data_IF_527873340396
#
_entry.id   IF_527873340396
#
_cell.length_a   1.000
_cell.length_b   1.000
_cell.length_c   1.000
_cell.angle_alpha   90.00
_cell.angle_beta   90.00
_cell.angle_gamma   90.00
#
_symmetry.space_group_name_H-M   'P 1'
#
loop_
_entity.id
_entity.type
_entity.pdbx_description
1 polymer ?
#
# COMPACT_ATOMS: atom_id res chain seq x y z
N UNK A 1 -57.50 -26.90 -16.72
CA UNK A 1 -56.63 -26.35 -15.33
C UNK A 1 -55.21 -27.46 -15.43
N UNK A 2 -55.48 -28.27 -15.82
CA UNK A 2 -54.31 -29.21 -15.35
C UNK A 2 -52.77 -29.39 -16.02
N UNK A 3 -52.71 -29.23 -17.21
CA UNK A 3 -51.48 -28.96 -18.13
C UNK A 3 -50.40 -27.76 -17.95
N UNK A 4 -51.28 -26.84 -17.00
CA UNK A 4 -50.43 -25.60 -17.32
C UNK A 4 -49.32 -25.99 -15.30
N UNK A 5 -50.13 -26.55 -14.66
CA UNK A 5 -49.03 -26.57 -13.20
C UNK A 5 -48.55 -27.73 -13.30
N UNK A 6 -48.26 -28.42 -14.18
CA UNK A 6 -47.32 -29.80 -13.94
C UNK A 6 -45.98 -28.87 -14.94
N UNK A 7 -46.47 -27.65 -16.24
CA UNK A 7 -45.40 -27.29 -16.50
C UNK A 7 -44.66 -26.58 -15.86
N UNK A 8 -45.47 -25.94 -14.87
CA UNK A 8 -44.47 -24.58 -13.67
C UNK A 8 -43.82 -26.20 -13.10
N UNK A 9 -44.25 -27.12 -12.35
CA UNK A 9 -43.38 -27.89 -11.61
C UNK A 9 -42.25 -28.51 -12.33
N UNK A 10 -42.45 -28.67 -13.58
CA UNK A 10 -40.88 -29.00 -14.10
C UNK A 10 -39.90 -28.09 -14.41
N UNK A 11 -40.75 -26.77 -15.03
CA UNK A 11 -39.59 -25.41 -14.44
C UNK A 11 -39.10 -25.26 -13.53
N UNK A 12 -39.56 -25.30 -12.26
CA UNK A 12 -39.69 -25.51 -10.84
C UNK A 12 -37.91 -26.99 -10.50
N UNK A 13 -38.55 -27.98 -10.76
CA UNK A 13 -37.49 -28.78 -10.63
C UNK A 13 -36.40 -29.15 -11.55
N UNK A 14 -36.34 -28.13 -13.17
CA UNK A 14 -35.09 -28.09 -13.75
C UNK A 14 -34.44 -26.75 -13.31
N UNK A 15 -34.96 -25.82 -12.65
CA UNK A 15 -34.22 -24.81 -11.79
C UNK A 15 -33.49 -25.16 -10.41
N UNK A 16 -34.05 -26.07 -9.39
CA UNK A 16 -33.43 -26.61 -8.81
C UNK A 16 -32.30 -27.35 -9.01
N UNK A 17 -32.42 -28.27 -10.15
CA UNK A 17 -31.67 -29.30 -10.68
C UNK A 17 -30.38 -28.49 -10.74
N UNK A 18 -30.45 -27.31 -12.14
CA UNK A 18 -29.48 -26.83 -12.45
C UNK A 18 -28.64 -25.97 -11.00
N UNK A 19 -29.38 -25.54 -9.96
CA UNK A 19 -28.59 -24.54 -8.82
C UNK A 19 -27.86 -26.18 -8.14
N UNK A 20 -28.22 -26.47 -7.91
CA UNK A 20 -27.38 -28.02 -7.22
C UNK A 20 -26.35 -28.67 -8.59
N UNK A 21 -26.10 -28.56 -9.49
CA UNK A 21 -25.81 -28.96 -10.28
C UNK A 21 -24.13 -27.48 -10.27
N UNK A 22 -24.33 -26.84 -10.29
CA UNK A 22 -23.53 -25.29 -9.74
C UNK A 22 -22.67 -25.35 -8.39
N UNK A 23 -23.53 -25.76 -7.45
CA UNK A 23 -23.15 -26.19 -6.35
C UNK A 23 -21.82 -27.23 -5.89
N UNK A 24 -22.02 -28.35 -6.78
CA UNK A 24 -21.27 -29.48 -7.25
C UNK A 24 -19.92 -29.64 -7.46
N UNK A 25 -19.86 -28.10 -7.99
CA UNK A 25 -18.87 -28.07 -9.13
C UNK A 25 -17.54 -27.73 -8.85
N UNK A 26 -17.31 -27.21 -6.92
CA UNK A 26 -16.20 -26.42 -6.57
C UNK A 26 -15.68 -27.97 -5.72
N UNK A 27 -15.19 -28.58 -6.47
CA UNK A 27 -14.15 -29.77 -5.58
C UNK A 27 -13.08 -29.08 -5.86
N UNK A 28 -12.31 -28.66 -4.88
CA UNK A 28 -10.78 -27.69 -4.36
C UNK A 28 -9.95 -29.27 -4.54
N UNK A 29 -9.26 -28.97 -5.78
CA UNK A 29 -8.05 -30.07 -5.77
C UNK A 29 -7.17 -29.29 -4.45
N UNK A 30 -6.94 -30.49 -3.35
CA UNK A 30 -5.60 -29.65 -2.74
C UNK A 30 -4.47 -30.17 -3.68
N UNK A 31 -4.02 -29.50 -4.57
CA UNK A 31 -2.18 -29.22 -4.47
C UNK A 31 -1.57 -29.11 -3.74
N UNK A 32 -0.55 -29.73 -3.24
CA UNK A 32 0.38 -29.82 -2.79
C UNK A 32 1.46 -28.60 -3.67
N UNK A 33 1.65 -27.13 -3.32
CA UNK A 33 2.16 -26.58 -4.31
C UNK A 33 4.07 -26.51 -3.63
N UNK A 34 4.46 -27.02 -4.84
CA UNK A 34 5.55 -27.01 -4.69
C UNK A 34 6.19 -25.45 -4.58
N UNK A 35 6.85 -25.44 -3.57
CA UNK A 35 7.20 -23.61 -2.83
C UNK A 35 8.52 -22.96 -4.25
N UNK A 36 7.63 -22.97 -5.39
CA UNK A 36 8.44 -21.86 -6.40
C UNK A 36 8.43 -20.56 -6.21
N UNK A 37 10.21 -19.92 -6.10
CA UNK A 37 10.79 -18.87 -6.04
C UNK A 37 9.32 -17.79 -6.32
N UNK A 38 9.44 -17.15 -5.63
CA UNK A 38 8.11 -15.66 -6.24
C UNK A 38 8.14 -15.45 -7.97
N UNK A 39 7.18 -15.90 -8.49
CA UNK A 39 6.96 -15.39 -9.83
C UNK A 39 5.70 -13.73 -9.37
N UNK A 40 5.34 -13.60 -9.10
CA UNK A 40 4.41 -11.88 -8.43
C UNK A 40 5.07 -11.09 -8.43
N UNK A 41 4.95 -9.76 -9.25
CA UNK A 41 5.66 -8.10 -9.15
C UNK A 41 5.74 -7.84 -7.60
N UNK A 42 4.46 -7.91 -7.11
CA UNK A 42 4.72 -7.25 -5.79
C UNK A 42 4.45 -8.05 -4.71
N UNK A 43 5.32 -8.06 -3.32
CA UNK A 43 5.07 -8.90 -2.23
C UNK A 43 3.66 -9.13 -1.86
N UNK A 44 3.74 -8.09 -1.32
CA UNK A 44 2.37 -7.77 -0.48
C UNK A 44 0.75 -8.05 -1.55
N UNK A 45 0.89 -8.16 -2.61
CA UNK A 45 -0.19 -8.64 -3.12
C UNK A 45 -0.92 -10.10 -3.09
N UNK A 46 0.53 -11.16 -2.55
CA UNK A 46 -0.01 -12.69 -2.17
C UNK A 46 -0.69 -12.55 -0.87
N UNK A 47 -0.20 -11.80 0.14
CA UNK A 47 -0.88 -11.36 1.57
C UNK A 47 -2.62 -11.00 1.22
N UNK A 48 -2.81 -9.62 0.50
CA UNK A 48 -3.72 -9.74 0.08
C UNK A 48 -4.71 -10.54 -0.63
N UNK A 49 -4.50 -11.38 -1.19
CA UNK A 49 -4.95 -12.71 -1.34
C UNK A 49 -5.24 -13.72 -0.89
N UNK A 50 -5.54 -13.67 0.17
CA UNK A 50 -5.47 -14.85 1.45
C UNK A 50 -6.06 -14.32 2.67
N UNK A 51 -5.94 -12.51 2.54
CA UNK A 51 -6.76 -11.62 3.75
C UNK A 51 -6.98 -10.58 3.16
N UNK A 52 -8.23 -10.42 4.06
CA UNK A 52 -8.95 -9.46 3.55
C UNK A 52 -8.61 -8.02 4.01
N UNK A 53 -7.89 -7.97 4.82
CA UNK A 53 -7.43 -6.89 5.66
C UNK A 53 -6.19 -6.77 6.31
N UNK A 54 -5.10 -5.59 7.00
CA UNK A 54 -3.99 -5.99 7.28
C UNK A 54 -4.53 -5.78 8.43
N UNK A 55 -3.70 -6.85 8.84
CA UNK A 55 -3.45 -7.05 10.15
C UNK A 55 -1.80 -7.50 10.39
N UNK A 56 -1.10 -6.65 11.40
CA UNK A 56 0.24 -6.19 11.62
C UNK A 56 1.07 -7.59 11.77
N UNK A 57 0.40 -8.22 13.25
CA UNK A 57 0.86 -9.45 13.53
C UNK A 57 1.34 -10.78 12.58
N UNK A 58 -0.20 -11.00 11.69
CA UNK A 58 -0.12 -12.06 10.28
C UNK A 58 0.55 -11.30 9.64
N UNK A 59 0.80 -9.99 9.18
CA UNK A 59 1.50 -9.53 7.57
C UNK A 59 3.20 -9.33 8.21
N UNK A 60 3.65 -9.64 9.93
CA UNK A 60 4.67 -9.98 10.20
C UNK A 60 5.19 -10.96 10.19
N UNK A 61 4.19 -12.25 10.30
CA UNK A 61 4.56 -13.92 10.18
C UNK A 61 4.15 -14.18 8.98
N UNK A 62 3.96 -13.00 7.85
CA UNK A 62 3.61 -13.18 6.34
C UNK A 62 5.34 -12.55 5.60
N UNK A 63 5.81 -12.10 5.78
CA UNK A 63 6.91 -11.36 5.72
C UNK A 63 8.19 -12.46 6.31
N UNK A 64 7.72 -12.71 7.89
CA UNK A 64 8.83 -13.71 8.29
C UNK A 64 8.73 -15.47 7.70
N UNK A 65 8.04 -15.38 7.36
CA UNK A 65 8.17 -16.92 6.64
C UNK A 65 7.89 -17.31 5.01
N UNK A 66 7.30 -15.88 4.35
CA UNK A 66 6.60 -16.26 2.72
C UNK A 66 8.19 -15.88 1.99
N UNK A 67 8.83 -14.42 2.99
CA UNK A 67 9.96 -14.21 1.96
C UNK A 67 10.68 -14.84 2.12
N UNK A 68 11.42 -16.02 0.79
CA UNK A 68 12.58 -16.37 1.11
C UNK A 68 13.54 -15.86 2.04
N UNK A 69 14.05 -15.62 2.91
CA UNK A 69 15.45 -14.57 3.35
C UNK A 69 16.22 -16.10 3.49
N UNK A 70 17.24 -15.38 2.25
CA UNK A 70 18.27 -15.85 2.20
C UNK A 70 19.01 -17.48 2.07
N UNK A 71 17.81 -17.94 1.78
CA UNK A 71 18.49 -19.37 1.05
C UNK A 71 18.96 -19.17 -0.69
N UNK A 72 19.42 -18.65 -1.30
CA UNK A 72 20.46 -19.23 -2.38
C UNK A 72 21.31 -20.06 -1.89
N UNK A 73 21.14 -21.42 -2.33
CA UNK A 73 21.66 -22.12 -2.13
C UNK A 73 22.84 -21.76 -2.58
N UNK A 74 23.72 -21.50 -2.20
CA UNK A 74 24.99 -21.18 -1.92
C UNK A 74 26.07 -21.64 -1.31
N UNK A 75 26.84 -22.67 -1.70
CA UNK A 75 27.23 -23.54 -0.83
C UNK A 75 28.57 -23.11 0.09
N UNK A 76 28.80 -23.33 1.36
CA UNK A 76 29.77 -22.72 2.10
C UNK A 76 30.76 -22.39 1.61
N UNK A 77 31.32 -21.03 0.78
CA UNK A 77 32.49 -20.72 1.36
C UNK A 77 32.41 -18.91 1.60
N UNK A 78 33.19 -18.75 2.59
CA UNK A 78 32.96 -17.39 3.50
C UNK A 78 32.73 -16.22 2.77
N UNK A 79 32.23 -15.34 2.50
CA UNK A 79 31.97 -14.08 2.63
C UNK A 79 30.74 -13.49 1.50
N UNK A 80 29.83 -13.29 2.33
CA UNK A 80 28.44 -13.24 1.81
C UNK A 80 28.39 -11.99 1.59
N UNK A 81 27.90 -11.32 0.51
CA UNK A 81 26.73 -9.62 0.07
C UNK A 81 25.49 -9.06 1.31
N UNK A 82 26.31 -9.11 2.26
CA UNK A 82 25.30 -8.78 3.45
C UNK A 82 24.57 -7.05 3.77
N UNK A 83 23.34 -6.70 3.06
CA UNK A 83 22.73 -5.02 2.91
C UNK A 83 22.70 -5.08 4.28
N UNK A 84 23.34 -3.90 5.30
CA UNK A 84 22.46 -3.70 6.68
C UNK A 84 22.38 -2.33 6.69
N UNK A 85 20.94 -2.33 7.32
CA UNK A 85 20.45 -0.69 7.61
C UNK A 85 21.29 0.13 8.65
N UNK A 86 21.86 1.22 7.68
CA UNK A 86 22.37 2.16 8.68
C UNK A 86 21.96 2.80 9.76
N UNK A 87 20.72 3.29 8.37
CA UNK A 87 20.16 4.79 9.24
C UNK A 87 19.17 5.03 8.57
N UNK A 88 17.39 5.38 9.04
CA UNK A 88 16.65 6.07 8.19
C UNK A 88 16.11 7.14 8.93
N UNK A 89 15.56 7.74 8.32
CA UNK A 89 15.15 9.31 8.86
C UNK A 89 13.60 9.26 8.00
N UNK A 90 12.61 9.89 8.86
CA UNK A 90 11.51 10.28 8.57
C UNK A 90 10.36 11.17 9.07
N UNK A 91 9.67 11.83 8.22
CA UNK A 91 9.47 12.84 8.79
C UNK A 91 8.16 13.51 7.77
N UNK A 92 7.20 14.17 8.01
CA UNK A 92 5.79 14.52 7.55
C UNK A 92 6.00 15.82 6.99
N UNK A 93 6.02 16.11 5.46
CA UNK A 93 6.34 17.58 5.72
C UNK A 93 4.45 17.95 4.90
N UNK A 94 4.66 19.66 4.79
CA UNK A 94 3.71 20.37 4.28
C UNK A 94 2.67 20.28 5.18
N UNK A 95 1.36 21.15 5.16
CA UNK A 95 0.38 21.25 5.87
C UNK A 95 -1.20 20.97 5.53
N UNK A 96 -1.90 21.18 6.25
CA UNK A 96 -3.17 20.61 5.97
C UNK A 96 -3.63 19.19 5.63
N UNK A 97 -4.52 18.38 4.77
CA UNK A 97 -5.04 17.39 4.82
C UNK A 97 -4.25 16.81 3.98
N UNK A 98 -2.90 16.81 2.66
CA UNK A 98 -2.06 16.40 1.77
C UNK A 98 -1.09 17.23 2.48
N UNK A 99 0.11 16.17 2.95
CA UNK A 99 1.46 15.79 3.05
C UNK A 99 2.48 14.77 2.23
N UNK A 100 3.54 14.96 2.24
CA UNK A 100 4.40 14.10 2.25
C UNK A 100 5.27 12.97 3.11
N UNK A 101 5.41 12.11 3.26
CA UNK A 101 5.76 11.15 3.99
C UNK A 101 7.15 11.28 3.25
N UNK A 102 8.60 11.98 3.93
CA UNK A 102 10.26 11.67 3.50
C UNK A 102 10.67 11.06 4.05
N UNK A 103 10.92 10.04 3.57
CA UNK A 103 12.18 8.80 3.88
C UNK A 103 13.74 9.07 3.74
N UNK A 104 14.64 9.15 4.87
CA UNK A 104 15.73 9.16 4.32
C UNK A 104 16.26 7.58 4.39
N UNK A 105 16.84 7.14 4.01
CA UNK A 105 17.43 5.70 4.13
C UNK A 105 18.86 5.36 3.67
N UNK A 106 19.69 4.86 4.54
CA UNK A 106 21.11 4.64 4.62
C UNK A 106 21.18 3.26 4.90
N UNK A 107 21.85 2.52 3.58
CA UNK A 107 21.82 1.11 3.67
C UNK A 107 24.00 0.75 3.40
N UNK A 108 24.17 0.29 3.78
CA UNK A 108 25.71 -0.49 3.99
C UNK A 108 25.64 -1.97 3.15
N UNK A 109 26.56 -1.56 1.93
CA UNK A 109 26.70 -3.24 1.45
C UNK A 109 27.91 -4.03 2.11
N UNK A 110 27.90 -5.01 2.88
CA UNK A 110 28.82 -5.16 3.77
C UNK A 110 29.62 -6.48 2.27
N UNK A 111 30.78 -6.66 2.45
CA UNK A 111 31.52 -7.90 1.56
C UNK A 111 32.84 -7.31 1.12
N UNK A 112 33.95 -8.38 1.56
CA UNK A 112 35.42 -7.66 2.02
C UNK A 112 36.00 -9.14 0.77
N UNK A 113 35.16 -9.31 -0.20
CA UNK A 113 36.12 -9.65 -1.19
C UNK A 113 36.25 -8.96 -2.79
N UNK A 114 37.73 -9.35 -2.75
CA UNK A 114 37.96 -8.63 -4.69
C UNK A 114 37.08 -9.39 -5.72
N UNK A 115 36.16 -10.43 -5.34
CA UNK A 115 35.25 -11.22 -6.57
C UNK A 115 34.06 -11.05 -6.43
N UNK A 116 34.05 -9.43 -6.93
CA UNK A 116 32.82 -9.09 -7.43
C UNK A 116 31.70 -10.33 -8.41
N UNK A 117 31.22 -10.57 -7.35
CA UNK A 117 29.72 -11.39 -8.31
C UNK A 117 28.80 -10.25 -8.88
N UNK A 118 28.92 -9.86 -10.12
CA UNK A 118 28.21 -8.81 -10.89
C UNK A 118 26.77 -9.04 -10.15
N UNK A 119 25.93 -8.05 -9.39
CA UNK A 119 24.90 -8.60 -9.21
C UNK A 119 24.39 -7.62 -10.41
N UNK A 120 23.39 -8.13 -11.52
CA UNK A 120 23.68 -7.27 -12.51
C UNK A 120 22.40 -5.97 -12.31
N UNK A 121 21.49 -6.35 -11.62
CA UNK A 121 20.63 -5.62 -10.70
C UNK A 121 20.26 -5.85 -9.65
N UNK A 122 19.99 -4.83 -8.66
CA UNK A 122 19.82 -4.60 -7.46
C UNK A 122 18.12 -3.58 -7.55
N UNK A 123 17.24 -4.32 -6.63
CA UNK A 123 16.10 -3.53 -6.54
C UNK A 123 15.71 -3.02 -4.76
N UNK A 124 15.28 -2.11 -4.08
CA UNK A 124 15.22 -2.24 -3.46
C UNK A 124 13.50 -1.67 -2.97
N UNK A 125 13.01 -2.58 -2.18
CA UNK A 125 11.69 -2.94 -2.02
C UNK A 125 11.11 -2.02 -0.92
N UNK A 126 10.17 -0.96 -0.33
CA UNK A 126 10.04 -0.46 0.40
C UNK A 126 8.57 -0.74 0.26
N UNK A 127 8.46 -1.19 1.57
CA UNK A 127 6.77 -1.84 1.88
C UNK A 127 6.28 -0.82 3.41
N UNK A 128 5.71 0.17 2.91
CA UNK A 128 4.70 1.48 3.67
C UNK A 128 3.51 1.12 4.25
N UNK A 129 3.70 0.82 5.21
CA UNK A 129 1.88 0.06 5.96
C UNK A 129 1.60 1.49 6.76
N UNK A 130 0.30 1.51 6.23
CA UNK A 130 -0.88 3.05 6.27
C UNK A 130 -1.44 2.88 7.23
N UNK A 131 -1.54 3.46 8.68
CA UNK A 131 -3.20 4.10 9.19
C UNK A 131 -4.37 4.38 8.61
N UNK A 132 -5.39 3.68 9.27
CA UNK A 132 -6.54 3.86 9.01
C UNK A 132 -7.23 5.58 8.27
N UNK A 133 -6.23 6.36 8.92
CA UNK A 133 -6.42 7.82 9.19
C UNK A 133 -5.42 8.49 7.72
N UNK A 134 -4.99 7.88 6.89
CA UNK A 134 -3.80 7.85 5.96
C UNK A 134 -4.71 7.33 4.75
N UNK A 135 -3.99 7.22 3.31
CA UNK A 135 -4.35 7.46 2.36
C UNK A 135 -3.32 7.60 0.81
N UNK A 136 -2.41 6.88 0.38
CA UNK A 136 -1.76 6.99 -0.68
C UNK A 136 -2.57 7.15 -2.26
N UNK A 137 -3.07 8.26 -2.91
CA UNK A 137 -3.42 7.83 -3.57
C UNK A 137 -2.86 7.18 -5.05
N UNK A 138 -3.51 5.95 -5.86
CA UNK A 138 -2.92 5.24 -6.55
C UNK A 138 -2.68 6.30 -7.91
N UNK A 139 -3.41 6.94 -8.50
CA UNK A 139 -3.16 8.01 -9.68
C UNK A 139 -1.75 8.73 -9.47
N UNK A 140 -1.66 9.29 -7.76
CA UNK A 140 -0.80 10.55 -8.00
C UNK A 140 0.77 9.34 -7.81
N UNK A 141 0.55 8.20 -7.46
CA UNK A 141 1.70 7.30 -7.28
C UNK A 141 2.57 7.10 -8.53
N UNK A 142 1.10 6.34 -9.30
CA UNK A 142 1.18 6.14 -10.69
C UNK A 142 2.16 7.47 -11.97
N UNK A 143 1.71 8.73 -11.33
CA UNK A 143 2.59 9.85 -11.90
C UNK A 143 3.70 9.90 -11.81
N UNK A 144 4.20 9.33 -9.82
CA UNK A 144 5.34 9.38 -9.90
C UNK A 144 6.66 7.90 -10.59
N UNK A 145 5.58 6.87 -11.10
CA UNK A 145 6.34 5.89 -11.85
C UNK A 145 6.77 6.11 -13.27
N UNK A 146 5.87 7.17 -13.43
CA UNK A 146 6.04 8.03 -15.10
C UNK A 146 6.92 8.81 -15.39
N UNK A 147 7.24 9.90 -14.19
CA UNK A 147 8.07 10.30 -13.92
C UNK A 147 9.63 9.77 -13.62
N UNK A 148 9.75 8.04 -13.76
CA UNK A 148 11.35 7.63 -12.87
C UNK A 148 11.71 7.96 -11.78
N UNK A 149 10.46 8.48 -11.19
CA UNK A 149 11.26 8.65 -9.50
C UNK A 149 11.27 7.07 -8.59
N UNK A 150 10.11 6.43 -9.28
CA UNK A 150 9.74 4.96 -8.79
C UNK A 150 10.14 4.01 -10.22
N UNK A 151 10.49 2.76 -9.56
CA UNK A 151 10.59 2.44 -10.92
C UNK A 151 9.12 1.37 -10.93
N UNK A 152 8.60 1.25 -10.19
CA UNK A 152 7.29 0.67 -10.05
C UNK A 152 6.58 0.53 -8.35
N UNK A 153 5.25 0.83 -8.28
CA UNK A 153 4.67 0.98 -6.62
C UNK A 153 3.08 0.45 -7.06
N UNK A 154 2.88 -0.46 -5.84
CA UNK A 154 1.39 -0.53 -5.99
C UNK A 154 0.93 -0.21 -4.21
N UNK A 155 -0.45 0.05 -4.50
CA UNK A 155 -1.06 0.24 -3.37
C UNK A 155 -2.05 -0.97 -3.08
N UNK A 156 -2.04 -1.58 -1.62
CA UNK A 156 -3.51 -2.59 -1.69
C UNK A 156 -4.01 -2.45 -0.58
N UNK A 157 -5.47 -3.22 -0.34
CA UNK A 157 -5.78 -3.38 1.18
C UNK A 157 -6.53 -1.83 0.49
N UNK A 158 -7.52 -1.17 1.50
CA UNK A 158 -8.35 -0.10 1.18
C UNK A 158 -7.62 1.18 0.69
N UNK A 159 -8.00 0.92 -0.86
CA UNK A 159 -8.28 2.21 -1.47
C UNK A 159 -8.95 3.12 -2.12
N UNK A 160 -10.39 2.84 -1.20
CA UNK A 160 -11.59 3.61 -1.40
C UNK A 160 -11.12 5.34 -0.51
N UNK A 161 -10.92 6.21 -1.70
CA UNK A 161 -10.04 7.81 -0.95
C UNK A 161 -11.87 8.30 -0.41
N UNK A 162 -12.65 7.77 -0.81
CA UNK A 162 -13.91 8.42 -0.36
C UNK A 162 -14.42 8.08 0.93
N UNK A 163 -14.11 6.61 1.53
CA UNK A 163 -14.22 6.57 3.28
C UNK A 163 -13.53 7.38 4.18
N UNK A 164 -14.13 7.72 5.52
CA UNK A 164 -14.25 8.40 6.35
C UNK A 164 -13.14 7.31 7.22
N UNK A 165 -11.72 7.63 8.01
CA UNK A 165 -10.87 6.95 8.88
C UNK A 165 -11.62 5.46 9.63
N UNK A 166 -12.88 6.04 10.25
CA UNK A 166 -13.56 4.90 11.33
C UNK A 166 -14.25 4.21 10.42
N UNK A 167 -14.50 4.13 9.15
CA UNK A 167 -15.04 2.82 8.14
C UNK A 167 -14.08 2.44 7.17
N UNK A 168 -12.64 3.17 7.32
CA UNK A 168 -11.69 2.66 6.18
C UNK A 168 -11.04 1.35 6.73
N UNK A 169 -10.63 0.43 6.09
CA UNK A 169 -9.47 -0.74 6.81
C UNK A 169 -8.04 0.24 6.39
N UNK A 170 -6.92 -0.71 6.84
CA UNK A 170 -5.60 -0.20 6.50
C UNK A 170 -5.15 -0.46 4.92
N UNK A 171 -4.37 -0.06 4.68
CA UNK A 171 -3.58 -0.18 3.22
C UNK A 171 -2.19 0.21 3.20
N UNK A 172 -1.25 -0.67 2.34
CA UNK A 172 -0.05 -0.69 1.99
C UNK A 172 0.09 -0.41 1.09
N UNK A 173 1.47 0.15 0.78
CA UNK A 173 2.25 1.00 -0.28
C UNK A 173 3.42 0.13 -0.41
N UNK A 174 3.50 -0.54 -1.52
CA UNK A 174 4.95 -1.14 -1.62
C UNK A 174 5.74 -0.65 -2.92
N UNK A 175 6.65 -0.33 -2.67
CA UNK A 175 7.19 1.31 -3.83
C UNK A 175 8.46 0.48 -4.12
N UNK A 176 9.10 0.20 -5.32
CA UNK A 176 9.93 -0.66 -5.75
C UNK A 176 11.28 0.36 -6.79
N UNK A 177 12.63 0.53 -6.12
CA UNK A 177 13.37 1.25 -6.25
C UNK A 177 14.23 0.66 -6.87
N UNK A 178 14.78 0.80 -8.51
CA UNK A 178 15.92 0.35 -9.09
C UNK A 178 17.69 0.95 -8.87
N UNK A 179 18.43 0.10 -8.03
CA UNK A 179 19.73 0.69 -7.73
C UNK A 179 20.63 0.84 -9.00
N UNK A 180 20.20 0.51 -9.90
CA UNK A 180 21.56 0.50 -11.07
C UNK A 180 22.31 -0.18 -10.88
N UNK A 181 23.38 -0.27 -11.94
CA UNK A 181 25.22 -0.99 -11.88
C UNK A 181 25.70 0.17 -11.42
N UNK A 182 25.38 1.27 -10.21
CA UNK A 182 26.23 1.82 -10.02
C UNK A 182 27.05 1.53 -8.98
N UNK A 183 27.08 0.05 -8.39
CA UNK A 183 28.12 -0.45 -7.52
C UNK A 183 29.28 -1.21 -8.19
N UNK A 184 29.96 -0.42 -9.27
CA UNK A 184 30.95 -0.92 -9.83
C UNK A 184 32.02 0.15 -9.87
N UNK A 185 31.83 1.50 -9.42
CA UNK A 185 33.05 2.48 -8.92
C UNK A 185 32.98 2.99 -7.47
N UNK A 186 33.84 1.76 -6.81
CA UNK A 186 35.00 1.89 -5.66
C UNK A 186 34.87 3.15 -5.14
N UNK A 187 33.96 3.94 -4.70
CA UNK A 187 34.20 4.89 -3.78
C UNK A 187 33.30 5.41 -2.76
N UNK A 188 31.69 4.52 -2.58
CA UNK A 188 30.89 4.63 -1.57
C UNK A 188 30.13 3.25 -0.94
N UNK A 189 30.99 2.62 -0.24
CA UNK A 189 30.34 1.28 0.31
C UNK A 189 28.39 1.36 0.93
N UNK A 190 27.85 2.50 1.23
CA UNK A 190 27.18 3.37 1.73
C UNK A 190 25.84 4.29 0.50
N UNK A 191 25.03 3.00 -0.10
CA UNK A 191 23.51 3.72 -0.87
C UNK A 191 22.98 4.41 0.16
N UNK A 192 22.25 5.81 -0.05
CA UNK A 192 21.27 6.84 0.05
C UNK A 192 20.29 6.59 -0.90
N UNK A 193 19.12 6.37 -0.11
CA UNK A 193 17.81 6.68 -0.47
C UNK A 193 16.63 7.74 -0.28
N UNK A 194 16.93 8.73 -0.99
CA UNK A 194 15.31 10.13 -0.28
C UNK A 194 14.30 9.51 -0.95
N UNK A 195 13.09 9.28 -0.62
CA UNK A 195 11.88 8.95 -1.29
C UNK A 195 10.68 9.79 -0.57
N UNK A 196 10.07 10.66 -1.17
CA UNK A 196 8.77 11.16 -0.72
C UNK A 196 7.78 10.36 -1.34
N UNK A 197 6.78 9.99 -0.40
CA UNK A 197 5.30 9.51 -0.35
C UNK A 197 4.45 10.99 -0.28
N UNK A 198 3.48 10.61 -1.19
CA UNK A 198 2.47 11.87 -1.23
C UNK A 198 0.88 11.01 -0.34
N UNK A 199 0.37 11.45 0.97
CA UNK A 199 -0.17 11.17 1.37
C UNK A 199 -1.67 11.95 1.94
N UNK A 200 -2.64 11.68 1.61
CA UNK A 200 -4.22 12.49 1.93
C UNK A 200 -4.60 12.23 3.55
N UNK A 201 -5.13 12.32 4.29
CA UNK A 201 -5.72 12.04 5.54
C UNK A 201 -7.44 12.01 5.15
N UNK A 202 -7.72 10.91 5.52
CA UNK A 202 -8.77 10.57 5.83
C UNK A 202 -9.68 11.52 6.79
N UNK A 203 -11.14 11.62 6.16
CA UNK A 203 -12.35 12.25 7.57
C UNK A 203 -11.88 11.17 8.62
N UNK A 204 -11.63 12.13 9.91
CA UNK A 204 -11.74 11.46 11.01
C UNK A 204 -12.99 11.88 11.64
N UNK A 205 -13.46 10.84 13.00
CA UNK A 205 -14.54 10.81 13.58
C UNK A 205 -14.51 12.09 14.30
N UNK A 206 -15.78 13.00 14.70
CA UNK A 206 -15.65 14.27 15.13
C UNK A 206 -15.24 14.27 16.65
N UNK A 207 -14.55 14.76 16.99
CA UNK A 207 -13.85 15.15 18.32
C UNK A 207 -13.63 16.32 19.29
N UNK A 208 -12.63 16.22 19.48
CA UNK A 208 -11.98 17.26 20.36
C UNK A 208 -10.97 18.63 19.42
N UNK A 209 -11.11 18.65 18.45
CA UNK A 209 -10.14 19.58 17.01
C UNK A 209 -9.45 18.66 16.66
N UNK A 210 -8.41 17.95 16.60
CA UNK A 210 -7.50 16.55 16.17
C UNK A 210 -7.60 15.63 16.06
N UNK A 211 -7.58 14.34 15.66
CA UNK A 211 -7.24 13.38 15.83
C UNK A 211 -5.83 12.81 15.19
N UNK A 212 -5.28 11.73 16.12
CA UNK A 212 -3.78 11.53 15.78
C UNK A 212 -3.78 10.41 15.09
N UNK A 213 -3.09 10.33 14.00
CA UNK A 213 -2.33 9.14 13.15
C UNK A 213 -1.33 9.18 12.95
N UNK A 214 -1.11 7.53 13.89
CA UNK A 214 0.67 7.44 13.89
C UNK A 214 1.02 6.46 13.28
N UNK A 215 2.26 6.75 12.22
CA UNK A 215 3.02 5.67 11.65
C UNK A 215 3.73 4.76 11.85
N UNK A 216 3.86 3.26 11.49
CA UNK A 216 4.60 2.36 11.72
C UNK A 216 5.92 2.34 11.13
N UNK A 217 7.13 1.68 11.24
CA UNK A 217 7.88 1.87 10.78
C UNK A 217 7.81 0.72 9.18
N UNK A 218 8.37 1.26 7.87
CA UNK A 218 8.20 0.37 6.55
C UNK A 218 8.87 -0.91 6.89
N UNK A 219 8.86 -1.49 5.92
CA UNK A 219 9.46 -3.32 6.16
C UNK A 219 10.42 -2.80 4.62
N UNK A 220 11.38 -3.16 4.83
CA UNK A 220 12.41 -2.83 3.82
C UNK A 220 13.19 -4.17 3.56
N UNK A 221 13.19 -4.12 1.82
CA UNK A 221 13.47 -5.66 1.10
C UNK A 221 14.65 -5.01 0.21
N UNK A 222 15.31 -5.86 -0.09
CA UNK A 222 16.53 -6.02 -1.21
C UNK A 222 16.66 -7.34 -2.07
N UNK A 223 16.40 -7.24 -3.22
CA UNK A 223 15.87 -8.07 -3.98
C UNK A 223 17.35 -8.12 -5.63
N UNK A 224 18.09 -8.89 -5.25
CA UNK A 224 19.68 -9.19 -6.45
C UNK A 224 19.14 -10.26 -7.79
N UNK A 225 19.48 -9.86 -8.70
CA UNK A 225 19.61 -10.80 -9.92
C UNK A 225 20.86 -11.04 -9.94
N UNK A 226 21.15 -12.07 -10.24
CA UNK A 226 23.04 -12.79 -10.19
C UNK A 226 22.84 -13.69 -11.88
N UNK A 227 23.57 -13.79 -12.66
CA UNK A 227 23.43 -14.17 -13.88
C UNK A 227 25.01 -15.20 -14.02
N UNK A 228 25.30 -16.25 -14.25
CA UNK A 228 26.10 -17.14 -13.91
C UNK A 228 25.40 -18.78 -14.23
N UNK A 229 26.69 -19.43 -14.47
CA UNK A 229 26.75 -20.80 -14.99
C UNK A 229 26.17 -22.04 -13.98
N UNK A 230 26.00 -21.49 -12.70
CA UNK A 230 25.64 -22.01 -11.74
C UNK A 230 24.29 -21.41 -10.99
N UNK A 231 23.69 -19.99 -11.01
CA UNK A 231 22.94 -19.50 -10.46
C UNK A 231 22.04 -18.86 -11.35
N UNK A 232 20.67 -19.16 -11.96
CA UNK A 232 19.91 -18.51 -12.70
C UNK A 232 18.86 -18.22 -11.54
N UNK A 233 18.90 -16.97 -10.27
CA UNK A 233 18.05 -16.78 -9.48
C UNK A 233 17.98 -15.82 -9.08
N UNK A 234 17.20 -15.05 -8.20
CA UNK A 234 16.71 -13.90 -7.41
C UNK A 234 16.85 -14.02 -5.75
N UNK A 235 18.16 -13.26 -5.22
CA UNK A 235 18.10 -13.60 -3.91
C UNK A 235 17.04 -12.37 -3.37
N UNK A 236 16.00 -12.24 -2.60
CA UNK A 236 16.00 -11.29 -1.49
C UNK A 236 16.46 -11.69 -0.05
N UNK A 237 16.63 -10.32 0.18
CA UNK A 237 16.98 -10.15 1.93
C UNK A 237 16.11 -8.89 2.42
N UNK A 238 16.17 -9.37 3.59
CA UNK A 238 15.62 -8.38 4.46
C UNK A 238 16.45 -7.67 5.18
N UNK A 239 16.26 -6.02 5.17
CA UNK A 239 17.04 -5.04 5.74
C UNK A 239 16.96 -4.87 7.07
N UNK A 240 17.67 -5.43 8.26
CA UNK A 240 17.70 -5.30 9.41
C UNK A 240 18.73 -4.45 10.12
N UNK A 241 17.93 -3.62 11.36
CA UNK A 241 19.60 -3.21 11.70
C UNK A 241 19.86 -4.24 13.06
N UNK A 242 21.24 -4.39 13.24
CA UNK A 242 21.29 -5.13 14.44
C UNK A 242 21.93 -4.30 15.93
N UNK A 243 21.51 -3.15 15.39
CA UNK A 243 21.83 -2.18 16.66
C UNK A 243 20.14 -1.60 17.18
N UNK A 244 20.30 -2.03 18.79
CA UNK A 244 18.78 -1.85 19.17
C UNK A 244 18.54 -0.68 19.38
N UNK A 245 19.57 0.92 19.10
CA UNK A 245 18.80 1.57 19.34
C UNK A 245 17.95 2.39 17.87
N UNK A 246 17.65 1.81 17.07
CA UNK A 246 17.19 2.77 16.60
C UNK A 246 15.41 2.33 15.88
N UNK A 247 14.92 2.48 17.04
CA UNK A 247 13.61 2.95 16.86
C UNK A 247 12.84 4.78 16.75
N UNK A 248 13.07 4.54 15.54
CA UNK A 248 12.80 5.89 14.77
C UNK A 248 11.26 6.14 15.48
N UNK A 249 11.52 7.55 16.18
CA UNK A 249 10.03 7.88 16.51
C UNK A 249 8.75 7.67 15.80
N UNK A 250 8.06 7.80 16.44
CA UNK A 250 6.70 7.45 15.85
C UNK A 250 6.14 8.63 15.04
N UNK A 251 5.77 8.80 13.96
CA UNK A 251 5.51 10.35 12.91
C UNK A 251 4.13 10.19 13.60
N UNK A 252 3.30 11.68 14.06
CA UNK A 252 2.44 11.73 14.43
C UNK A 252 1.58 12.65 13.55
N UNK A 253 0.71 12.24 12.75
CA UNK A 253 0.00 13.49 11.89
C UNK A 253 -1.43 13.99 12.44
N UNK A 254 -1.58 14.53 13.08
CA UNK A 254 -2.27 15.70 13.58
C UNK A 254 -3.78 16.41 12.30
N UNK A 255 -4.67 15.48 12.44
CA UNK A 255 -5.62 15.76 11.08
C UNK A 255 -6.76 15.98 11.94
N UNK A 256 -7.57 17.19 11.64
CA UNK A 256 -8.59 18.45 12.35
C UNK A 256 -9.73 17.42 11.77
N UNK A 257 -10.46 17.05 12.94
CA UNK A 257 -11.52 16.70 12.90
C UNK A 257 -12.95 17.18 13.64
N UNK A 258 -12.78 18.39 13.92
CA UNK A 258 -13.93 19.59 13.91
C UNK A 258 -14.19 19.06 15.76
N UNK A 259 -14.97 19.59 15.90
CA UNK A 259 -14.93 20.25 17.61
C UNK A 259 -16.62 19.53 18.11
N UNK A 260 -16.93 18.18 18.46
CA UNK A 260 -18.01 17.86 18.59
C UNK A 260 -19.09 19.00 19.08
N UNK A 261 -19.33 19.91 19.90
CA UNK A 261 -20.27 20.53 20.77
C UNK A 261 -20.56 21.55 19.96
N UNK A 262 -19.74 22.00 18.79
CA UNK A 262 -19.65 22.82 17.23
C UNK A 262 -20.75 22.29 16.70
N UNK A 263 -20.61 20.97 16.79
CA UNK A 263 -21.78 20.78 15.00
C UNK A 263 -23.23 21.18 15.31
N UNK A 264 -24.00 21.13 15.77
CA UNK A 264 -25.21 21.31 15.96
C UNK A 264 -25.41 22.76 15.28
N UNK A 265 -24.41 23.97 16.19
CA UNK A 265 -24.37 25.58 15.54
C UNK A 265 -23.64 25.64 14.48
N UNK A 266 -22.49 24.74 13.67
CA UNK A 266 -22.36 24.76 12.36
C UNK A 266 -23.51 24.30 11.63
N UNK A 267 -23.97 23.24 11.64
CA UNK A 267 -25.08 22.72 11.03
C UNK A 267 -26.36 23.43 10.83
N UNK A 268 -26.84 24.30 11.81
CA UNK A 268 -27.91 24.84 12.25
C UNK A 268 -27.75 26.00 10.81
N UNK A 269 -26.25 26.84 11.02
CA UNK A 269 -25.58 28.05 10.16
C UNK A 269 -25.39 27.59 8.67
N UNK A 270 -24.92 26.26 8.60
CA UNK A 270 -24.65 26.02 6.78
C UNK A 270 -25.96 26.03 6.66
N UNK A 271 -27.28 25.18 6.80
CA UNK A 271 -28.27 24.55 6.24
C UNK A 271 -29.00 25.94 6.05
N UNK A 272 -29.67 27.10 7.07
CA UNK A 272 -29.63 28.20 6.95
C UNK A 272 -29.26 29.18 5.87
N UNK A 273 -27.74 29.13 5.96
CA UNK A 273 -27.04 30.14 4.58
C UNK A 273 -27.41 29.30 3.43
N UNK A 274 -27.60 27.75 3.25
CA UNK A 274 -27.75 27.07 1.97
C UNK A 274 -29.42 27.46 1.31
N UNK A 275 -30.01 27.19 2.20
CA UNK A 275 -31.51 27.77 1.66
C UNK A 275 -31.46 29.18 1.17
N UNK A 276 -31.08 29.80 2.04
CA UNK A 276 -31.06 31.62 1.57
C UNK A 276 -30.39 31.65 -0.01
N UNK A 277 -29.32 31.10 0.19
CA UNK A 277 -28.51 31.33 -1.29
C UNK A 277 -29.04 30.49 -2.63
N UNK A 278 -29.54 29.28 -1.75
CA UNK A 278 -30.80 28.51 -3.16
C UNK A 278 -31.79 29.61 -3.54
N UNK A 279 -32.70 30.00 -2.29
CA UNK A 279 -33.55 31.13 -2.63
C UNK A 279 -33.32 32.17 -3.54
N UNK A 280 -32.13 32.99 -3.15
CA UNK A 280 -31.34 34.54 -3.53
C UNK A 280 -31.11 33.68 -5.71
N UNK A 281 -30.60 32.48 -5.44
CA UNK A 281 -30.49 31.70 -7.01
C UNK A 281 -31.48 31.61 -7.67
N UNK A 282 -32.63 31.13 -7.37
CA UNK A 282 -33.74 30.88 -7.84
C UNK A 282 -34.76 32.02 -8.31
N UNK A 283 -34.64 33.21 -7.34
CA UNK A 283 -35.62 34.41 -7.32
C UNK A 283 -34.55 35.09 -8.37
N UNK A 284 -33.39 35.17 -8.31
CA UNK A 284 -32.45 35.92 -9.52
C UNK A 284 -32.47 35.26 -11.12
N UNK A 285 -32.48 34.18 -10.91
CA UNK A 285 -32.79 33.34 -12.26
C UNK A 285 -34.11 33.89 -12.68
N UNK A 286 -35.27 33.63 -11.76
CA UNK A 286 -36.52 34.09 -12.59
C UNK A 286 -36.57 35.52 -12.78
N UNK A 287 -36.22 36.47 -12.36
CA UNK A 287 -36.01 38.07 -12.48
C UNK A 287 -35.35 38.43 -13.98
N UNK A 288 -34.31 37.76 -13.92
CA UNK A 288 -33.33 37.41 -15.50
C UNK A 288 -34.10 36.86 -16.27
N UNK A 289 -34.71 35.91 -16.33
CA UNK A 289 -35.49 35.45 -16.99
C UNK A 289 -36.81 35.90 -18.02
N UNK A 290 -37.01 36.76 -17.35
CA UNK A 290 -38.43 37.64 -17.52
C UNK A 290 -37.81 38.92 -18.03
N UNK A 291 -36.70 39.59 -17.62
CA UNK A 291 -35.71 40.51 -18.40
C UNK A 291 -35.14 40.70 -19.83
N UNK A 292 -35.13 38.96 -19.94
CA UNK A 292 -34.42 38.92 -21.59
C UNK A 292 -35.09 38.38 -22.41
N UNK A 293 -36.54 38.61 -22.09
CA UNK A 293 -37.90 38.08 -23.43
C UNK A 293 -38.22 39.62 -23.60
N UNK A 294 -37.53 40.32 -24.25
CA UNK A 294 -37.95 41.67 -25.37
C UNK A 294 -36.59 41.85 -26.29
#
# INVERSE_FOLDING_TARGET
MEVQHFQVQLYLAIGFGLIFLVMSSNAMPTTHEEQKCFGEKYVTKTYFKIHDSLIDSQFEEFIANKIPLGLCDVHQDERYFVPRLLAMHRNLIGVGSHRQLSSSIRIKMQGESKSKLPAQSCQVIIIEKLPSGGFADPFELQHLVHRGVFTDVAVLGDTNLELPSFRSNRSVVEIHLDMGYNMSSGVKDELKINLRLPLHARYAPLGHGFSKVEFGQPDLLMRCSFEGKAFDGSCSFMLKNDDVDYKASPIIWEVPCGIKEHAGVVSAVTFLSAIVSALLIVKTSIYHSHNTIF
#
